data_IF_023629174516
#
_entry.id   IF_023629174516
#
_cell.length_a   1.000
_cell.length_b   1.000
_cell.length_c   1.000
_cell.angle_alpha   90.00
_cell.angle_beta   90.00
_cell.angle_gamma   90.00
#
_symmetry.space_group_name_H-M   'P 1'
#
loop_
_entity.id
_entity.type
_entity.pdbx_description
1 polymer ?
#
# COMPACT_ATOMS: atom_id res chain seq x y z
N UNK A 1 13.94 60.45 -10.64
CA UNK A 1 15.71 61.42 -10.70
C UNK A 1 16.05 62.50 -11.31
N UNK A 2 15.75 63.16 -12.55
CA UNK A 2 16.01 64.24 -13.13
C UNK A 2 15.29 64.87 -12.56
N UNK A 3 14.19 65.03 -12.35
CA UNK A 3 13.34 65.92 -11.84
C UNK A 3 13.76 67.19 -10.78
N UNK A 4 14.13 66.12 -9.85
CA UNK A 4 15.10 66.13 -8.32
C UNK A 4 16.23 66.90 -8.55
N UNK A 5 16.70 66.83 -9.54
CA UNK A 5 18.71 67.20 -9.84
C UNK A 5 18.15 68.41 -10.73
N UNK A 6 16.70 68.85 -11.36
CA UNK A 6 16.25 70.19 -12.35
C UNK A 6 15.80 70.91 -11.42
N UNK A 7 15.17 70.21 -10.27
CA UNK A 7 14.94 71.39 -9.65
C UNK A 7 16.01 71.96 -8.31
N UNK A 8 17.06 70.90 -8.07
CA UNK A 8 18.19 71.51 -7.07
C UNK A 8 19.01 72.32 -7.55
N UNK A 9 19.09 72.44 -9.18
CA UNK A 9 19.89 73.21 -9.85
C UNK A 9 19.24 74.97 -10.04
N UNK A 10 18.15 74.62 -10.48
CA UNK A 10 17.34 76.18 -10.22
C UNK A 10 17.92 76.95 -8.88
N UNK A 11 17.38 76.22 -8.04
CA UNK A 11 17.41 76.49 -6.47
C UNK A 11 19.05 77.37 -6.53
N UNK A 12 20.21 76.92 -7.05
CA UNK A 12 21.42 77.37 -6.61
C UNK A 12 21.43 78.52 -7.91
N UNK A 13 21.11 78.52 -8.80
CA UNK A 13 21.20 79.77 -9.85
C UNK A 13 19.85 80.63 -9.50
N UNK A 14 19.15 80.68 -8.41
CA UNK A 14 17.80 82.03 -7.72
C UNK A 14 18.60 81.61 -6.09
N UNK A 15 18.92 81.25 -5.46
CA UNK A 15 19.79 81.54 -4.22
C UNK A 15 19.90 83.03 -3.77
N UNK A 16 19.28 83.18 -2.93
CA UNK A 16 18.90 84.67 -2.35
C UNK A 16 20.41 85.20 -2.18
N UNK A 17 21.19 85.02 -2.41
CA UNK A 17 22.76 85.33 -2.04
C UNK A 17 23.20 86.31 -3.87
N UNK A 18 22.75 85.57 -4.56
CA UNK A 18 22.72 86.12 -6.28
C UNK A 18 21.91 87.38 -6.02
N UNK A 19 20.94 87.53 -5.58
CA UNK A 19 19.92 88.82 -5.82
C UNK A 19 20.80 89.92 -5.24
N UNK A 20 20.88 89.56 -3.86
CA UNK A 20 20.92 91.09 -2.56
C UNK A 20 22.47 91.21 -2.68
N UNK A 21 23.54 90.32 -3.04
CA UNK A 21 24.94 90.53 -2.98
C UNK A 21 25.53 91.62 -3.84
N UNK A 22 24.64 91.81 -4.80
CA UNK A 22 24.57 93.03 -5.82
C UNK A 22 24.62 94.44 -4.75
N UNK A 23 23.48 94.20 -4.39
CA UNK A 23 22.39 95.48 -3.77
C UNK A 23 23.34 95.91 -2.58
N UNK A 24 24.03 94.68 -1.44
CA UNK A 24 25.10 94.86 -0.79
C UNK A 24 26.10 95.75 -1.05
N UNK A 25 26.95 95.02 -1.94
CA UNK A 25 28.03 95.97 -2.68
C UNK A 25 27.91 97.83 -3.14
N UNK A 26 26.88 97.50 -3.82
CA UNK A 26 26.35 99.26 -4.06
C UNK A 26 26.03 99.63 -3.00
N UNK A 27 25.55 98.92 -1.83
CA UNK A 27 25.01 99.95 -0.62
C UNK A 27 26.70 100.54 0.16
N UNK A 28 27.49 98.87 0.15
CA UNK A 28 28.87 99.28 0.85
C UNK A 28 29.87 100.52 0.05
N UNK A 29 29.29 100.64 -1.33
CA UNK A 29 30.59 101.59 -2.04
C UNK A 29 29.45 102.87 -1.74
N UNK A 30 28.24 103.01 -2.00
CA UNK A 30 28.12 104.54 -1.49
C UNK A 30 28.06 104.51 -0.09
N UNK A 31 28.64 104.17 1.02
CA UNK A 31 28.85 104.73 1.82
C UNK A 31 30.43 105.06 2.10
N UNK A 32 31.36 104.29 1.67
CA UNK A 32 32.67 104.59 1.31
C UNK A 32 32.66 105.63 0.28
N UNK A 33 31.95 106.17 -0.63
CA UNK A 33 32.14 107.41 -1.36
C UNK A 33 31.49 108.88 -0.66
N UNK A 34 30.65 108.23 0.47
CA UNK A 34 29.82 109.42 1.23
C UNK A 34 31.12 109.27 2.42
N UNK A 35 32.04 108.24 3.26
CA UNK A 35 32.85 108.84 4.22
C UNK A 35 33.79 109.28 3.47
N UNK A 36 34.62 109.25 2.39
CA UNK A 36 36.06 110.11 1.73
C UNK A 36 35.33 111.69 1.32
N UNK A 37 33.95 111.91 0.69
CA UNK A 37 33.63 112.96 0.61
C UNK A 37 33.46 114.19 1.66
N UNK A 38 32.96 113.40 2.81
CA UNK A 38 32.98 114.53 4.68
C UNK A 38 34.49 113.94 5.03
N UNK A 39 35.57 113.82 4.71
CA UNK A 39 37.13 114.24 5.11
C UNK A 39 37.45 114.93 4.24
N UNK A 40 37.29 114.84 2.93
CA UNK A 40 37.47 116.11 2.29
C UNK A 40 37.38 117.45 2.35
N UNK A 41 35.55 117.94 2.94
CA UNK A 41 34.92 118.92 3.68
C UNK A 41 35.61 119.77 4.87
N UNK A 42 35.65 120.99 4.56
CA UNK A 42 36.28 121.55 5.79
C UNK A 42 35.02 122.57 6.50
N UNK A 43 33.81 121.39 7.47
CA UNK A 43 33.50 121.93 8.32
C UNK A 43 33.50 121.52 9.41
N UNK A 44 33.23 122.33 10.79
CA UNK A 44 33.30 122.00 11.89
C UNK A 44 33.47 120.70 12.44
N UNK A 45 34.68 120.47 12.74
CA UNK A 45 35.51 119.45 13.07
C UNK A 45 34.83 118.20 14.24
N UNK A 46 34.03 118.62 14.79
CA UNK A 46 33.12 117.63 15.43
C UNK A 46 31.77 116.62 14.86
N UNK A 47 30.98 117.44 14.02
CA UNK A 47 30.20 116.86 12.89
C UNK A 47 30.39 116.17 11.84
N UNK A 48 31.60 116.27 11.67
CA UNK A 48 32.15 115.30 10.64
C UNK A 48 32.56 114.09 11.36
N UNK A 49 33.29 114.19 12.22
CA UNK A 49 33.79 113.30 13.10
C UNK A 49 32.57 112.46 13.26
N UNK A 50 31.46 112.51 13.84
CA UNK A 50 30.47 111.86 14.02
C UNK A 50 29.50 110.99 12.88
N UNK A 51 29.67 111.63 11.87
CA UNK A 51 29.10 111.18 10.86
C UNK A 51 29.70 110.12 10.23
N UNK A 52 30.96 110.64 9.89
CA UNK A 52 32.04 109.18 9.43
C UNK A 52 31.79 107.93 10.28
N UNK A 53 31.79 108.53 12.08
CA UNK A 53 31.70 107.32 12.76
C UNK A 53 30.22 106.63 12.95
N UNK A 54 29.18 107.20 12.63
CA UNK A 54 28.05 106.39 11.98
C UNK A 54 27.86 105.71 10.73
N UNK A 55 29.02 106.30 9.76
CA UNK A 55 29.33 105.24 8.49
C UNK A 55 29.66 104.81 8.68
N UNK A 56 30.97 104.07 8.99
CA UNK A 56 31.54 103.36 9.62
C UNK A 56 30.82 102.01 10.61
N UNK A 57 29.44 102.59 11.13
CA UNK A 57 29.08 101.67 12.19
C UNK A 57 27.97 101.10 10.96
N UNK A 58 27.29 102.12 9.93
CA UNK A 58 26.54 101.68 9.08
C UNK A 58 27.39 100.58 8.06
N UNK A 59 28.53 100.49 7.91
CA UNK A 59 29.13 99.54 6.93
C UNK A 59 29.27 97.89 7.92
N UNK A 60 29.61 98.52 8.91
CA UNK A 60 29.78 97.71 10.02
C UNK A 60 28.90 96.26 10.26
N UNK A 61 27.43 97.06 10.32
CA UNK A 61 26.13 96.29 10.33
C UNK A 61 25.53 96.00 9.06
N UNK A 62 25.93 96.63 7.40
CA UNK A 62 26.03 95.74 6.27
C UNK A 62 26.51 94.78 6.33
N UNK A 63 27.81 94.92 6.40
CA UNK A 63 28.76 93.13 6.44
C UNK A 63 28.14 92.24 7.18
N UNK A 64 27.64 92.69 8.23
CA UNK A 64 27.11 91.67 9.26
C UNK A 64 25.76 90.85 8.72
N UNK A 65 24.56 92.02 8.66
CA UNK A 65 23.67 91.66 7.34
C UNK A 65 24.01 90.74 6.35
N UNK A 66 25.16 90.50 5.69
CA UNK A 66 25.37 90.33 4.23
C UNK A 66 25.71 89.04 4.58
N UNK A 67 26.71 88.55 5.76
CA UNK A 67 26.93 87.42 6.27
C UNK A 67 25.52 86.55 6.91
N UNK A 68 24.69 86.84 7.34
CA UNK A 68 23.64 86.55 8.06
C UNK A 68 22.75 86.04 6.98
N UNK A 69 22.64 86.78 5.96
CA UNK A 69 21.76 86.24 4.62
C UNK A 69 22.84 85.14 4.19
N UNK A 70 23.82 84.95 3.84
CA UNK A 70 24.99 84.24 3.38
C UNK A 70 24.31 82.84 4.32
N UNK A 71 24.65 82.70 5.42
CA UNK A 71 24.30 81.85 6.25
C UNK A 71 23.21 81.10 6.46
N UNK A 72 22.17 81.93 6.07
CA UNK A 72 20.47 81.59 5.54
C UNK A 72 20.61 81.00 4.71
N UNK A 73 21.08 81.49 3.48
CA UNK A 73 20.98 80.51 2.61
C UNK A 73 21.95 79.32 2.44
N UNK A 74 23.11 78.98 2.87
CA UNK A 74 23.50 77.89 3.31
C UNK A 74 22.59 76.94 4.34
N UNK A 75 21.71 76.98 5.01
CA UNK A 75 21.51 76.97 5.76
C UNK A 75 19.66 76.19 5.15
N UNK A 76 18.90 76.99 4.30
CA UNK A 76 17.99 76.61 3.27
C UNK A 76 18.65 75.36 1.75
N UNK A 77 19.68 75.74 1.88
CA UNK A 77 19.90 75.00 0.35
C UNK A 77 20.35 73.27 1.40
N UNK A 78 21.06 72.83 2.77
CA UNK A 78 21.52 72.19 3.38
C UNK A 78 19.70 71.30 3.78
N UNK A 79 18.75 72.49 4.28
CA UNK A 79 17.54 71.85 4.48
C UNK A 79 16.44 71.39 3.12
N UNK A 80 16.61 72.18 2.59
CA UNK A 80 15.89 71.37 1.03
C UNK A 80 16.91 70.32 0.40
N UNK A 81 18.22 69.83 0.79
CA UNK A 81 18.84 69.20 0.14
C UNK A 81 18.14 68.03 1.08
N UNK A 82 18.17 67.87 2.60
CA UNK A 82 17.59 67.05 3.25
C UNK A 82 16.15 66.58 3.07
N UNK A 83 14.85 67.88 2.98
CA UNK A 83 13.62 67.52 2.06
C UNK A 83 14.02 66.31 1.20
N UNK A 84 14.45 66.98 0.39
CA UNK A 84 14.32 66.11 -1.33
C UNK A 84 15.24 64.58 -1.25
N UNK A 85 15.84 64.27 -0.24
CA UNK A 85 16.10 63.05 0.33
C UNK A 85 15.53 62.64 0.57
N UNK A 86 14.43 63.27 2.13
CA UNK A 86 13.24 62.02 2.62
C UNK A 86 12.38 62.01 1.50
N UNK A 87 12.26 62.69 1.04
CA UNK A 87 11.09 62.24 -0.06
C UNK A 87 11.32 61.73 -0.96
N UNK A 88 12.32 60.78 -1.16
CA UNK A 88 13.10 59.84 -2.01
C UNK A 88 13.45 58.72 -1.40
N UNK A 89 13.83 59.01 -0.34
CA UNK A 89 13.39 57.74 0.77
C UNK A 89 11.92 57.43 1.31
N UNK A 90 11.20 57.88 1.18
CA UNK A 90 9.66 58.05 1.45
C UNK A 90 9.25 57.49 0.18
N UNK A 91 9.69 57.12 -0.81
CA UNK A 91 8.87 56.95 -2.37
C UNK A 91 9.67 55.50 -2.07
N UNK A 92 10.81 55.16 -1.75
CA UNK A 92 11.28 53.55 -1.45
C UNK A 92 10.50 53.08 -0.54
N UNK A 93 10.40 53.65 0.82
CA UNK A 93 9.38 53.05 1.37
C UNK A 93 8.30 52.54 0.92
N UNK A 94 7.36 53.76 0.02
CA UNK A 94 5.96 53.33 -0.29
C UNK A 94 6.01 52.18 -1.16
N UNK A 95 7.34 52.16 -1.76
CA UNK A 95 7.01 51.07 -3.18
C UNK A 95 7.93 49.48 -2.15
N UNK A 96 8.33 49.71 -1.17
CA UNK A 96 8.75 48.47 -0.02
C UNK A 96 7.12 47.61 0.27
N UNK A 97 6.37 48.95 0.94
CA UNK A 97 5.40 48.52 1.31
C UNK A 97 4.41 48.15 0.43
N UNK A 98 3.80 48.24 -0.68
CA UNK A 98 3.20 48.14 -1.86
C UNK A 98 3.62 46.77 -1.95
N UNK A 99 4.92 46.24 -2.22
CA UNK A 99 5.96 45.24 -2.89
C UNK A 99 5.37 43.90 -1.27
N UNK A 100 5.43 44.13 -0.18
CA UNK A 100 5.32 43.60 1.08
C UNK A 100 3.79 43.09 0.62
N UNK A 101 2.94 44.40 0.91
CA UNK A 101 1.41 44.19 0.73
C UNK A 101 0.88 42.90 -0.72
N UNK A 102 1.85 42.79 -1.40
CA UNK A 102 1.38 42.18 -2.68
C UNK A 102 2.06 40.68 -2.10
N UNK A 103 3.09 40.65 -1.52
CA UNK A 103 3.76 38.96 -0.86
C UNK A 103 2.96 38.93 -0.13
N UNK A 104 2.29 39.32 0.99
CA UNK A 104 1.47 38.85 2.36
C UNK A 104 -0.08 38.54 1.68
N UNK A 105 -0.62 39.28 0.15
CA UNK A 105 -1.77 38.40 -0.36
C UNK A 105 -1.46 37.18 -1.59
N UNK A 106 -0.28 37.22 -2.25
CA UNK A 106 0.07 35.66 -2.71
C UNK A 106 0.26 34.82 -1.76
N UNK A 107 0.91 34.86 -0.40
CA UNK A 107 1.15 34.48 0.84
C UNK A 107 -0.36 33.43 1.35
N UNK A 108 -1.12 34.87 1.43
CA UNK A 108 -2.13 33.99 1.41
C UNK A 108 -3.03 33.42 0.86
N UNK A 109 -3.54 33.02 -0.35
CA UNK A 109 -3.60 32.42 -1.60
C UNK A 109 -3.38 31.36 -1.49
N UNK A 110 -1.74 30.86 -1.09
CA UNK A 110 -0.74 29.95 -1.39
C UNK A 110 -1.25 29.28 -0.42
N UNK A 111 -1.62 30.04 0.91
CA UNK A 111 -2.25 28.92 2.14
C UNK A 111 -3.51 28.42 2.00
N UNK A 112 -4.32 29.25 1.23
CA UNK A 112 -5.64 28.69 1.25
C UNK A 112 -5.92 27.26 0.30
N UNK A 113 -4.86 27.64 -1.12
CA UNK A 113 -4.94 26.37 -1.82
C UNK A 113 -4.09 25.41 -0.92
N UNK A 114 -3.03 25.28 -0.18
CA UNK A 114 -2.56 24.17 0.20
C UNK A 114 -3.21 23.46 1.37
N UNK A 115 -3.83 24.39 2.14
CA UNK A 115 -5.68 23.91 2.86
C UNK A 115 -6.42 23.41 2.01
N UNK A 116 -7.02 23.50 1.39
CA UNK A 116 -7.51 22.93 0.59
C UNK A 116 -7.29 21.49 -0.15
N UNK A 117 -6.09 21.46 -0.73
CA UNK A 117 -5.33 20.72 -1.58
C UNK A 117 -5.24 19.46 -0.51
N UNK A 118 -5.12 19.49 1.11
CA UNK A 118 -4.70 18.62 2.08
C UNK A 118 -5.75 18.01 2.41
N UNK A 119 -7.10 19.20 2.91
CA UNK A 119 -8.48 18.85 2.80
C UNK A 119 -9.31 17.45 1.33
N UNK A 120 -8.87 17.75 0.54
CA UNK A 120 -9.33 16.90 -0.69
C UNK A 120 -8.88 15.61 -0.61
N UNK A 121 -7.17 15.99 -0.39
CA UNK A 121 -6.76 14.33 -0.09
C UNK A 121 -7.20 13.62 0.65
N UNK A 122 -6.97 14.33 2.26
CA UNK A 122 -7.21 13.49 3.05
C UNK A 122 -8.83 12.97 3.47
N UNK A 123 -10.20 13.58 2.30
CA UNK A 123 -11.31 13.14 2.15
C UNK A 123 -11.22 11.89 1.15
N UNK A 124 -10.52 12.00 0.05
CA UNK A 124 -10.48 10.78 -0.82
C UNK A 124 -9.73 9.81 0.24
N UNK A 125 -8.60 9.93 0.55
CA UNK A 125 -8.05 8.58 1.49
C UNK A 125 -9.75 8.13 2.72
N UNK A 126 -10.12 9.36 3.16
CA UNK A 126 -11.00 8.69 3.73
C UNK A 126 -12.16 7.53 2.91
N UNK A 127 -12.63 8.41 2.04
CA UNK A 127 -13.39 7.51 1.14
C UNK A 127 -12.69 6.43 0.83
N UNK A 128 -11.82 5.91 0.68
CA UNK A 128 -11.11 4.82 -0.13
C UNK A 128 -11.11 3.72 1.18
N UNK A 129 -10.55 4.24 2.37
CA UNK A 129 -10.46 3.42 3.92
C UNK A 129 -11.74 3.07 3.51
N UNK A 130 -13.16 3.73 3.85
CA UNK A 130 -14.20 3.58 4.08
C UNK A 130 -14.89 2.45 3.25
N UNK A 131 -14.61 2.57 2.30
CA UNK A 131 -14.65 1.30 0.78
C UNK A 131 -14.25 0.25 0.91
N UNK A 132 -12.49 0.18 1.45
CA UNK A 132 -11.94 -1.01 1.96
C UNK A 132 -12.61 -1.78 3.30
N UNK A 133 -12.66 -1.20 4.28
CA UNK A 133 -13.94 -1.39 5.09
C UNK A 133 -14.97 -1.82 4.86
N UNK A 134 -15.96 -1.60 4.21
CA UNK A 134 -16.85 -2.19 3.96
C UNK A 134 -17.11 -3.64 3.13
N UNK A 135 -15.82 -3.67 2.12
CA UNK A 135 -15.61 -4.95 1.58
C UNK A 135 -14.82 -5.57 2.55
N UNK A 136 -14.61 -5.54 3.44
CA UNK A 136 -13.62 -6.18 4.77
C UNK A 136 -14.65 -7.12 5.66
N UNK A 137 -15.69 -6.15 5.48
CA UNK A 137 -16.61 -6.55 6.47
C UNK A 137 -17.69 -7.55 5.89
N UNK A 138 -18.37 -7.37 4.62
CA UNK A 138 -19.31 -7.88 3.39
C UNK A 138 -18.02 -9.35 3.25
N UNK A 139 -16.61 -9.59 3.13
CA UNK A 139 -16.40 -10.64 2.72
C UNK A 139 -16.06 -11.01 4.15
N UNK A 140 -16.23 -11.13 5.58
CA UNK A 140 -16.14 -11.57 6.91
C UNK A 140 -17.39 -11.95 6.82
N UNK A 141 -18.49 -11.51 6.39
CA UNK A 141 -20.35 -11.95 6.74
C UNK A 141 -19.86 -13.42 6.18
N UNK A 142 -19.83 -12.89 4.08
CA UNK A 142 -19.62 -14.36 3.58
C UNK A 142 -18.60 -15.63 4.32
N UNK A 143 -17.69 -15.28 4.83
CA UNK A 143 -16.83 -16.20 5.64
C UNK A 143 -17.83 -17.10 6.89
N UNK A 144 -18.31 -16.27 7.39
CA UNK A 144 -19.07 -16.45 8.53
C UNK A 144 -19.84 -17.28 8.24
N UNK A 145 -20.99 -17.67 7.18
CA UNK A 145 -21.90 -18.27 6.36
C UNK A 145 -21.44 -19.95 6.21
N UNK A 146 -20.52 -19.41 5.62
CA UNK A 146 -19.64 -20.82 4.85
C UNK A 146 -19.16 -21.89 6.57
N UNK A 147 -18.65 -20.61 7.32
CA UNK A 147 -18.23 -21.49 8.82
C UNK A 147 -19.51 -22.09 8.88
N UNK A 148 -20.51 -21.50 8.82
CA UNK A 148 -21.80 -22.15 10.00
C UNK A 148 -22.58 -23.18 8.85
N UNK A 149 -22.40 -23.22 7.23
CA UNK A 149 -22.57 -24.41 6.63
C UNK A 149 -21.93 -25.56 6.96
N UNK A 150 -20.52 -25.45 6.96
CA UNK A 150 -19.19 -26.39 7.39
C UNK A 150 -19.74 -27.08 8.19
N UNK A 151 -20.16 -26.34 9.44
CA UNK A 151 -20.30 -26.96 11.15
C UNK A 151 -21.83 -27.60 10.92
N UNK A 152 -22.94 -27.69 10.02
CA UNK A 152 -24.25 -28.07 10.23
C UNK A 152 -23.69 -29.65 9.12
N UNK A 153 -22.93 -29.71 8.07
CA UNK A 153 -22.06 -30.16 7.12
C UNK A 153 -21.43 -31.34 8.12
N UNK A 154 -20.56 -30.91 9.25
CA UNK A 154 -19.79 -31.76 10.40
C UNK A 154 -20.76 -32.62 10.77
N UNK A 155 -21.54 -31.39 12.13
CA UNK A 155 -22.72 -32.72 12.54
C UNK A 155 -23.61 -33.45 11.84
N UNK A 156 -24.17 -32.79 10.57
CA UNK A 156 -24.62 -34.34 10.05
C UNK A 156 -24.19 -35.50 9.71
N UNK A 157 -22.30 -35.20 9.22
CA UNK A 157 -21.80 -36.41 9.34
C UNK A 157 -21.36 -37.18 10.50
N UNK A 158 -21.32 -36.43 11.18
CA UNK A 158 -20.77 -37.28 12.37
C UNK A 158 -22.27 -38.01 13.26
N UNK A 159 -23.23 -37.45 12.98
CA UNK A 159 -24.60 -38.17 13.34
C UNK A 159 -25.05 -39.49 12.59
N UNK A 160 -24.40 -39.36 10.78
CA UNK A 160 -24.36 -40.31 9.85
C UNK A 160 -23.07 -41.55 10.37
N UNK A 161 -22.14 -41.40 11.11
CA UNK A 161 -21.29 -42.18 11.31
C UNK A 161 -21.77 -42.90 12.43
N UNK A 162 -21.90 -42.22 13.77
CA UNK A 162 -22.74 -42.51 14.86
C UNK A 162 -23.80 -43.46 14.58
N UNK A 163 -24.70 -43.26 13.37
CA UNK A 163 -25.79 -44.38 13.25
C UNK A 163 -25.31 -45.59 12.30
N UNK A 164 -24.50 -45.25 11.73
CA UNK A 164 -23.82 -46.34 10.81
C UNK A 164 -22.55 -47.17 11.61
N UNK A 165 -22.25 -46.72 12.95
CA UNK A 165 -21.42 -47.18 14.04
C UNK A 165 -21.69 -49.11 14.05
N UNK A 166 -22.27 -48.98 14.67
CA UNK A 166 -22.97 -49.92 15.18
C UNK A 166 -23.32 -51.00 14.26
N UNK A 167 -24.15 -50.58 13.51
CA UNK A 167 -24.11 -51.15 11.92
C UNK A 167 -22.85 -52.17 11.22
N UNK A 168 -22.09 -51.67 11.27
CA UNK A 168 -20.75 -52.17 10.59
C UNK A 168 -20.20 -52.87 11.17
N UNK A 169 -19.81 -52.48 13.04
CA UNK A 169 -19.72 -53.11 13.84
C UNK A 169 -19.86 -54.74 13.91
N UNK A 170 -21.56 -54.54 14.23
CA UNK A 170 -22.15 -55.91 13.68
C UNK A 170 -22.14 -56.39 12.94
N UNK A 171 -22.27 -55.96 11.52
CA UNK A 171 -21.73 -56.63 10.30
C UNK A 171 -20.29 -57.34 10.23
N UNK A 172 -19.35 -56.47 10.95
CA UNK A 172 -18.12 -56.91 10.97
C UNK A 172 -17.89 -58.07 11.87
N UNK A 173 -18.47 -58.07 12.72
CA UNK A 173 -18.80 -59.32 13.82
C UNK A 173 -19.68 -60.62 13.54
N UNK A 174 -20.61 -60.21 12.58
CA UNK A 174 -21.55 -61.43 11.71
C UNK A 174 -20.55 -62.38 10.88
N UNK A 175 -20.05 -61.11 9.83
CA UNK A 175 -18.67 -61.87 9.55
C UNK A 175 -17.82 -62.51 9.60
N UNK A 176 -17.00 -62.25 10.93
CA UNK A 176 -16.03 -62.71 11.54
C UNK A 176 -16.40 -64.61 12.17
N UNK A 177 -17.81 -64.45 12.87
CA UNK A 177 -18.62 -65.52 13.00
C UNK A 177 -18.68 -66.59 11.59
N UNK A 178 -19.02 -66.19 10.51
CA UNK A 178 -19.87 -66.85 9.79
C UNK A 178 -18.09 -67.59 8.83
N UNK A 179 -16.97 -66.41 9.02
CA UNK A 179 -15.88 -67.16 8.56
C UNK A 179 -15.66 -68.15 9.22
N UNK A 180 -15.52 -67.90 10.79
CA UNK A 180 -15.25 -69.24 11.90
C UNK A 180 -15.75 -70.52 11.30
N UNK A 181 -17.09 -70.24 11.09
CA UNK A 181 -18.38 -71.03 11.27
C UNK A 181 -17.25 -72.07 10.06
N UNK A 182 -17.33 -71.55 8.92
CA UNK A 182 -16.79 -72.03 7.30
C UNK A 182 -16.13 -72.71 7.28
N UNK A 183 -14.82 -72.08 8.52
CA UNK A 183 -13.75 -72.67 8.53
C UNK A 183 -14.03 -74.14 9.40
N UNK A 184 -14.51 -74.17 10.25
CA UNK A 184 -14.92 -74.99 10.99
C UNK A 184 -15.43 -76.21 10.22
N UNK A 185 -16.48 -75.64 9.23
CA UNK A 185 -17.56 -77.19 8.61
C UNK A 185 -16.15 -77.47 7.50
N UNK A 186 -15.44 -76.65 6.87
CA UNK A 186 -14.12 -77.19 6.22
C UNK A 186 -13.63 -78.29 6.80
N UNK A 187 -12.94 -77.49 7.89
CA UNK A 187 -11.94 -78.67 8.83
C UNK A 187 -12.60 -79.89 9.16
N UNK A 188 -13.94 -79.90 9.41
CA UNK A 188 -14.86 -81.29 9.77
C UNK A 188 -14.77 -81.68 8.24
N UNK A 189 -15.25 -81.40 7.02
CA UNK A 189 -15.23 -82.41 5.72
C UNK A 189 -13.75 -82.68 5.50
N UNK A 190 -12.84 -81.91 5.51
CA UNK A 190 -11.55 -82.34 5.24
C UNK A 190 -11.13 -83.85 6.32
N UNK A 191 -11.70 -83.64 7.94
CA UNK A 191 -11.37 -85.11 8.47
C UNK A 191 -12.30 -86.01 8.03
N UNK A 192 -13.47 -86.17 7.44
CA UNK A 192 -14.50 -86.97 6.71
C UNK A 192 -13.66 -87.47 5.27
N UNK A 193 -13.19 -86.32 4.23
CA UNK A 193 -12.88 -87.43 3.08
C UNK A 193 -12.12 -88.26 3.12
N UNK A 194 -10.96 -88.85 3.60
CA UNK A 194 -9.94 -89.83 4.14
C UNK A 194 -11.29 -91.19 4.17
N UNK A 195 -12.27 -90.78 5.41
CA UNK A 195 -13.27 -92.00 5.30
C UNK A 195 -13.61 -92.51 4.34
N UNK A 196 -14.62 -91.30 3.19
CA UNK A 196 -15.35 -91.54 2.07
C UNK A 196 -14.35 -92.15 1.36
N UNK A 197 -12.85 -91.45 1.06
CA UNK A 197 -12.20 -92.45 0.26
C UNK A 197 -11.75 -93.82 0.34
N UNK A 198 -11.43 -94.04 1.80
CA UNK A 198 -11.43 -95.74 2.38
C UNK A 198 -12.76 -96.46 1.67
N UNK A 199 -14.10 -96.00 1.81
CA UNK A 199 -15.13 -96.60 1.56
C UNK A 199 -14.83 -96.89 -0.02
N UNK A 200 -15.23 -95.54 -0.34
CA UNK A 200 -15.40 -95.87 -2.10
C UNK A 200 -14.11 -96.22 -2.99
N UNK A 201 -13.17 -95.69 -2.40
CA UNK A 201 -11.71 -96.02 -3.50
C UNK A 201 -10.88 -96.94 -2.86
N UNK A 202 -10.94 -97.32 -1.67
CA UNK A 202 -10.28 -99.03 -1.16
C UNK A 202 -9.25 -98.24 0.02
N UNK A 203 -8.84 -97.04 0.03
CA UNK A 203 -7.87 -96.63 1.08
C UNK A 203 -8.11 -95.20 1.68
N UNK A 204 -7.69 -95.22 3.14
CA UNK A 204 -8.20 -94.29 4.13
C UNK A 204 -7.21 -93.19 3.78
N UNK A 205 -6.96 -92.25 2.85
CA UNK A 205 -6.04 -91.40 2.56
C UNK A 205 -6.88 -89.91 1.51
N UNK A 206 -6.21 -89.53 1.72
CA UNK A 206 -6.32 -87.63 1.64
C UNK A 206 -5.49 -87.35 0.32
N UNK A 207 -4.54 -88.31 -0.29
CA UNK A 207 -3.75 -87.68 -1.13
C UNK A 207 -3.80 -88.77 -2.20
N UNK A 208 -3.66 -88.20 -4.00
CA UNK A 208 -3.90 -89.05 -4.57
C UNK A 208 -2.95 -90.19 -4.78
N UNK A 209 -2.71 -91.49 -3.92
CA UNK A 209 -2.04 -92.32 -4.57
C UNK A 209 -2.28 -93.05 -5.04
N UNK A 210 -2.27 -95.13 -4.65
CA UNK A 210 -2.48 -95.88 -5.73
C UNK A 210 -3.74 -95.94 -6.18
N UNK A 211 -4.55 -95.98 -4.87
CA UNK A 211 -6.46 -95.90 -4.90
C UNK A 211 -7.09 -94.76 -5.29
N UNK A 212 -6.54 -93.29 -5.20
CA UNK A 212 -6.99 -92.29 -5.88
C UNK A 212 -7.92 -91.45 -4.51
N UNK A 213 -9.48 -90.89 -4.89
CA UNK A 213 -9.52 -90.19 -3.91
C UNK A 213 -10.82 -88.98 -4.21
N UNK A 214 -11.24 -88.15 -3.67
CA UNK A 214 -11.94 -87.23 -4.25
C UNK A 214 -10.83 -85.85 -4.48
N UNK A 215 -11.24 -85.03 -5.34
CA UNK A 215 -10.06 -84.29 -6.39
C UNK A 215 -9.31 -84.67 -7.32
N UNK A 216 -8.99 -86.00 -7.38
CA UNK A 216 -7.51 -86.81 -7.97
C UNK A 216 -8.00 -87.30 -9.10
N UNK A 217 -9.12 -87.24 -9.57
CA UNK A 217 -9.53 -87.41 -11.04
C UNK A 217 -9.30 -89.02 -11.59
N UNK A 218 -8.59 -89.94 -10.51
CA UNK A 218 -9.07 -90.97 -10.22
C UNK A 218 -9.38 -91.53 -9.05
N UNK A 219 -10.26 -92.90 -8.87
CA UNK A 219 -10.69 -93.26 -7.89
C UNK A 219 -11.11 -95.08 -8.03
N UNK A 220 -10.12 -95.81 -7.16
CA UNK A 220 -10.19 -97.49 -7.37
C UNK A 220 -8.94 -97.93 -8.19
N UNK A 221 -9.23 -99.00 -8.68
CA UNK A 221 -7.90 -99.74 -9.28
C UNK A 221 -7.85 -100.81 -8.64
N UNK A 222 -6.94 -102.23 -9.58
CA UNK A 222 -6.66 -103.54 -9.27
C UNK A 222 -6.16 -103.80 -7.71
N UNK A 223 -5.44 -102.84 -7.35
CA UNK A 223 -4.43 -102.71 -5.56
C UNK A 223 -5.52 -102.44 -4.93
N UNK A 224 -6.97 -102.37 -5.43
CA UNK A 224 -7.90 -101.46 -4.39
C UNK A 224 -9.57 -101.90 -4.27
N UNK A 225 -9.16 -102.91 -4.30
CA UNK A 225 -10.25 -104.36 -4.08
C UNK A 225 -11.23 -104.09 -3.04
N UNK A 226 -11.10 -102.99 -1.65
CA UNK A 226 -12.53 -103.07 -0.93
C UNK A 226 -12.80 -101.86 -1.21
N UNK A 227 -12.63 -101.19 -2.05
CA UNK A 227 -13.41 -100.11 -2.95
C UNK A 227 -14.53 -100.33 -3.18
N UNK A 228 -15.70 -99.61 -3.07
CA UNK A 228 -16.94 -99.76 -3.84
C UNK A 228 -16.40 -99.32 -5.33
N UNK A 229 -16.37 -99.07 -6.04
CA UNK A 229 -15.66 -98.37 -7.39
C UNK A 229 -15.03 -99.43 -7.74
N UNK A 230 -14.33 -99.95 -7.39
CA UNK A 230 -13.20 -101.60 -8.05
C UNK A 230 -14.64 -102.35 -7.66
N UNK A 231 -15.33 -102.63 -6.71
CA UNK A 231 -16.16 -103.69 -6.44
C UNK A 231 -17.09 -103.54 -7.67
N UNK A 232 -17.80 -102.55 -8.23
CA UNK A 232 -18.67 -102.49 -9.36
C UNK A 232 -18.22 -102.67 -10.76
N UNK A 233 -16.85 -101.96 -10.68
CA UNK A 233 -16.39 -102.22 -12.40
C UNK A 233 -15.61 -103.91 -12.45
N UNK A 234 -15.72 -104.44 -11.13
CA UNK A 234 -15.06 -105.60 -11.30
C UNK A 234 -16.77 -106.70 -11.62
N UNK A 235 -17.88 -106.15 -10.93
CA UNK A 235 -18.78 -107.27 -11.39
C UNK A 235 -19.34 -106.47 -12.46
N UNK A 236 -19.52 -105.66 -13.21
CA UNK A 236 -19.49 -105.00 -14.33
C UNK A 236 -18.76 -106.17 -15.37
N UNK A 237 -17.55 -106.15 -15.30
CA UNK A 237 -16.61 -106.92 -16.36
C UNK A 237 -17.02 -108.27 -16.11
N UNK A 238 -17.33 -108.82 -14.76
CA UNK A 238 -17.46 -110.45 -14.62
C UNK A 238 -19.06 -110.37 -15.15
N UNK A 239 -20.11 -109.77 -15.57
CA UNK A 239 -21.48 -109.13 -16.10
C UNK A 239 -20.76 -109.56 -17.55
N UNK A 240 -20.20 -108.56 -18.25
CA UNK A 240 -19.93 -108.27 -19.14
C UNK A 240 -19.35 -109.90 -20.13
N UNK A 241 -18.26 -110.22 -19.24
CA UNK A 241 -17.76 -111.58 -20.01
C UNK A 241 -18.37 -112.41 -19.83
N UNK A 242 -19.51 -112.65 -18.62
CA UNK A 242 -20.36 -113.80 -18.79
C UNK A 242 -21.15 -113.59 -19.78
N UNK A 243 -22.10 -112.26 -20.13
CA UNK A 243 -23.20 -112.61 -20.91
C UNK A 243 -22.06 -112.89 -22.99
N UNK A 244 -21.08 -112.42 -22.74
CA UNK A 244 -20.09 -112.45 -23.64
C UNK A 244 -19.89 -113.88 -24.13
N UNK A 245 -20.05 -115.29 -23.08
CA UNK A 245 -19.46 -116.11 -22.98
C UNK A 245 -21.08 -117.17 -23.24
N UNK A 246 -21.61 -116.08 -22.67
CA UNK A 246 -23.35 -117.23 -22.84
C UNK A 246 -23.29 -117.10 -24.80
N UNK A 247 -23.39 -115.67 -25.09
CA UNK A 247 -23.79 -114.90 -27.05
C UNK A 247 -22.58 -116.09 -27.47
N UNK A 248 -21.26 -116.63 -27.25
CA UNK A 248 -20.61 -117.55 -27.87
C UNK A 248 -21.18 -118.95 -27.96
N UNK A 249 -21.28 -119.56 -26.41
CA UNK A 249 -22.35 -120.59 -26.47
C UNK A 249 -23.50 -121.03 -27.14
N UNK A 250 -24.04 -119.51 -27.28
CA UNK A 250 -25.26 -119.52 -27.79
C UNK A 250 -25.16 -120.02 -29.69
N UNK A 251 -24.32 -119.06 -29.94
CA UNK A 251 -23.44 -119.39 -31.37
C UNK A 251 -23.32 -120.75 -31.98
N UNK A 252 -22.23 -121.05 -31.40
CA UNK A 252 -21.58 -122.32 -31.08
C UNK A 252 -22.64 -123.78 -31.06
N UNK A 253 -23.59 -123.42 -30.37
CA UNK A 253 -25.17 -124.46 -30.04
C UNK A 253 -25.78 -123.91 -31.43
N UNK A 254 -26.20 -123.25 -31.85
CA UNK A 254 -26.83 -122.74 -33.50
C UNK A 254 -26.04 -123.57 -34.65
N UNK A 255 -25.04 -123.30 -34.73
CA UNK A 255 -24.06 -124.04 -35.93
C UNK A 255 -23.77 -125.47 -35.58
N UNK A 256 -24.65 -126.12 -34.69
CA UNK A 256 -24.99 -127.72 -34.43
C UNK A 256 -26.07 -128.59 -34.57
N UNK A 257 -27.13 -127.61 -35.51
CA UNK A 257 -28.54 -127.56 -35.98
C UNK A 257 -28.14 -127.36 -37.78
#
# INVERSE_FOLDING_TARGET
>A
TEYAIGNASKIKVVGATGAYTRDFEEMTKKLTEVESTLQSAKLGQTTVKELVASITELQGQLNEAEKKVKDSNENLNAITSKINLGNVTLDGLRANIDNLKMKTLELGNNATKLQEANLEGALNLTREAKERALKAADEAESVQTVIASTDRQIKNTDRLIEMQYDNFNNTQNDNDKKLDDLQQQLSELELEIPKINEKMCGQDSDSCDICGGAGCGKCGGISCDQGAITKAEQALDFANKTEHRIKEHELTAEDLF
#
